data_IF_554007495846
#
_entry.id   IF_554007495846
#
_cell.length_a   1.000
_cell.length_b   1.000
_cell.length_c   1.000
_cell.angle_alpha   90.00
_cell.angle_beta   90.00
_cell.angle_gamma   90.00
#
_symmetry.space_group_name_H-M   'P 1'
#
loop_
_entity.id
_entity.type
_entity.pdbx_description
1 polymer ?
#
# COMPACT_ATOMS: atom_id res chain seq x y z
N UNK A 1 30.77 -34.88 -21.70
CA UNK A 1 31.40 -33.99 -20.77
C UNK A 1 31.61 -32.36 -21.26
N UNK A 2 30.61 -31.63 -20.87
CA UNK A 2 30.89 -30.59 -20.67
C UNK A 2 30.13 -29.62 -19.62
N UNK A 3 30.58 -28.88 -19.16
CA UNK A 3 30.21 -28.82 -17.69
C UNK A 3 28.90 -27.57 -17.69
N UNK A 4 28.42 -27.92 -16.55
CA UNK A 4 27.37 -27.30 -15.45
C UNK A 4 28.34 -25.64 -15.61
N UNK A 5 27.15 -24.17 -16.26
CA UNK A 5 27.22 -23.12 -16.03
C UNK A 5 26.59 -22.87 -14.95
N UNK A 6 27.34 -22.91 -13.65
CA UNK A 6 27.24 -21.96 -12.33
C UNK A 6 26.61 -20.44 -12.36
N UNK A 7 24.96 -20.38 -12.62
CA UNK A 7 24.70 -19.31 -12.42
C UNK A 7 24.86 -18.67 -11.12
N UNK A 8 25.88 -17.93 -10.26
CA UNK A 8 26.08 -16.66 -9.53
C UNK A 8 25.53 -15.49 -9.28
N UNK A 9 23.76 -15.59 -9.01
CA UNK A 9 23.26 -15.05 -8.21
C UNK A 9 23.80 -14.04 -7.47
N UNK A 10 24.58 -13.04 -7.66
CA UNK A 10 25.09 -11.85 -6.38
C UNK A 10 24.82 -10.93 -7.25
N UNK A 11 24.02 -10.52 -7.24
CA UNK A 11 23.46 -8.98 -7.38
C UNK A 11 23.39 -7.85 -5.91
N UNK A 12 24.07 -8.50 -4.93
CA UNK A 12 24.06 -7.40 -4.11
C UNK A 12 24.80 -6.93 -3.37
N UNK A 13 26.10 -5.94 -3.60
CA UNK A 13 27.09 -5.52 -2.54
C UNK A 13 26.70 -4.45 -2.13
N UNK A 14 25.83 -4.52 -0.64
CA UNK A 14 26.14 -3.46 0.15
C UNK A 14 27.43 -2.86 0.67
N UNK A 15 27.66 -1.75 0.04
CA UNK A 15 28.96 -0.65 0.60
C UNK A 15 28.52 -0.54 2.18
N UNK A 16 29.83 -1.23 2.99
CA UNK A 16 30.23 -0.54 4.71
C UNK A 16 30.53 0.58 4.37
N UNK A 17 29.80 1.74 4.95
CA UNK A 17 31.18 3.23 5.08
C UNK A 17 30.49 4.21 5.75
N UNK A 18 29.18 4.91 5.30
CA UNK A 18 29.18 6.11 4.98
C UNK A 18 28.23 6.51 6.93
N UNK A 19 29.13 6.60 7.41
CA UNK A 19 28.91 7.50 8.35
C UNK A 19 28.22 8.69 8.58
N UNK A 20 26.92 9.11 8.77
CA UNK A 20 27.02 10.45 8.42
C UNK A 20 26.55 10.65 9.95
N UNK A 21 28.03 11.23 10.54
CA UNK A 21 28.15 11.72 11.60
C UNK A 21 27.78 13.83 11.14
N UNK A 22 27.22 14.38 11.26
CA UNK A 22 26.83 15.44 11.25
C UNK A 22 25.80 15.64 12.68
N UNK A 23 26.29 17.46 12.52
CA UNK A 23 26.13 18.45 13.72
C UNK A 23 25.56 18.15 15.04
N UNK A 24 26.45 18.69 15.79
CA UNK A 24 25.55 19.25 17.87
C UNK A 24 24.18 19.97 17.68
N UNK A 25 23.32 19.36 17.88
CA UNK A 25 22.27 20.28 18.34
C UNK A 25 22.16 20.87 19.77
N UNK A 26 22.43 21.95 19.78
CA UNK A 26 22.58 22.30 21.27
C UNK A 26 21.23 22.20 21.97
N UNK A 27 21.71 21.88 23.24
CA UNK A 27 20.73 22.07 24.42
C UNK A 27 19.93 23.07 24.89
N UNK A 28 18.52 22.94 24.48
CA UNK A 28 17.56 23.53 24.56
C UNK A 28 16.94 22.89 25.07
N UNK A 29 16.34 23.64 26.77
CA UNK A 29 15.03 22.97 27.62
C UNK A 29 13.75 22.72 27.16
N UNK A 30 13.23 20.87 26.88
CA UNK A 30 12.02 20.81 26.17
C UNK A 30 12.14 18.86 26.25
N UNK A 31 12.79 18.74 27.55
CA UNK A 31 13.72 17.10 27.27
C UNK A 31 12.66 16.14 28.37
N UNK A 32 11.33 16.39 28.85
CA UNK A 32 10.66 16.42 29.88
C UNK A 32 8.99 15.93 28.81
N UNK A 33 8.65 16.65 27.60
CA UNK A 33 7.81 16.68 27.12
C UNK A 33 8.26 15.13 26.13
N UNK A 34 9.20 15.28 25.38
CA UNK A 34 9.69 14.58 24.38
C UNK A 34 9.33 12.92 24.92
N UNK A 35 9.09 12.56 25.92
CA UNK A 35 9.74 11.61 26.63
C UNK A 35 8.28 11.27 26.61
N UNK A 36 7.16 11.91 27.18
CA UNK A 36 5.38 11.96 27.10
C UNK A 36 4.67 11.04 25.95
N UNK A 37 5.17 11.90 24.78
CA UNK A 37 4.95 11.78 23.71
C UNK A 37 5.40 10.25 22.67
N UNK A 38 6.44 10.00 23.25
CA UNK A 38 7.12 8.75 22.90
C UNK A 38 6.50 7.03 22.82
N UNK A 39 5.00 7.32 23.31
CA UNK A 39 5.09 5.91 23.73
C UNK A 39 3.62 6.15 22.85
N UNK A 40 2.94 7.09 21.77
CA UNK A 40 1.77 6.26 21.30
C UNK A 40 2.10 5.44 20.45
N UNK A 41 2.70 4.34 21.46
CA UNK A 41 2.58 2.76 20.27
C UNK A 41 0.81 2.93 20.06
N UNK A 42 0.24 2.09 19.21
CA UNK A 42 -1.04 2.05 18.70
C UNK A 42 -1.27 1.04 19.90
N UNK A 43 -2.35 1.00 20.27
CA UNK A 43 -2.39 -0.12 21.86
C UNK A 43 -2.97 -0.92 20.54
N UNK A 44 -2.73 -2.59 21.15
CA UNK A 44 -3.06 -3.76 20.44
C UNK A 44 -4.50 -3.73 20.03
N UNK A 45 -5.45 -2.85 20.62
CA UNK A 45 -6.84 -2.93 19.53
C UNK A 45 -7.00 -2.22 18.45
N UNK A 46 -6.24 -0.96 18.14
CA UNK A 46 -5.76 -0.57 16.93
C UNK A 46 -5.08 -1.18 15.94
N UNK A 47 -4.49 -1.90 16.50
CA UNK A 47 -3.32 -2.93 15.55
C UNK A 47 -4.07 -4.37 15.03
N UNK A 48 -4.92 -4.47 16.21
CA UNK A 48 -6.37 -5.97 15.72
C UNK A 48 -7.06 -5.22 14.37
N UNK A 49 -7.98 -3.83 15.05
CA UNK A 49 -8.71 -3.92 13.45
C UNK A 49 -7.28 -3.19 12.62
N UNK A 50 -6.04 -2.80 12.38
CA UNK A 50 -5.69 -2.63 11.22
C UNK A 50 -5.35 -4.22 10.46
N UNK A 51 -5.10 -5.29 11.22
CA UNK A 51 -4.89 -6.32 10.71
C UNK A 51 -5.95 -7.00 10.51
N UNK A 52 -6.93 -6.82 10.39
CA UNK A 52 -8.74 -7.49 10.04
C UNK A 52 -8.56 -6.15 8.86
N UNK A 53 -8.62 -4.88 8.82
CA UNK A 53 -8.61 -4.01 7.61
C UNK A 53 -7.56 -4.76 6.46
N UNK A 54 -6.64 -5.01 6.47
CA UNK A 54 -5.48 -5.41 5.95
C UNK A 54 -6.00 -6.65 5.45
N UNK A 55 -6.90 -7.80 6.22
CA UNK A 55 -7.15 -9.21 5.27
C UNK A 55 -8.28 -8.95 4.30
N UNK A 56 -9.18 -7.87 5.01
CA UNK A 56 -10.34 -6.92 4.09
C UNK A 56 -9.90 -6.64 3.36
N UNK A 57 -9.00 -5.80 2.73
CA UNK A 57 -8.21 -5.33 1.69
C UNK A 57 -7.88 -6.56 0.80
N UNK A 58 -7.52 -8.17 1.13
CA UNK A 58 -6.11 -9.00 0.38
C UNK A 58 -7.66 -9.94 0.15
N UNK A 59 -8.68 -10.14 0.20
CA UNK A 59 -9.56 -10.73 -0.08
C UNK A 59 -10.47 -10.20 -0.93
N UNK A 60 -10.75 -9.05 -1.07
CA UNK A 60 -11.19 -7.94 -2.45
C UNK A 60 -10.32 -7.84 -3.14
N UNK A 61 -8.48 -7.91 -3.40
CA UNK A 61 -7.58 -8.02 -4.11
C UNK A 61 -7.99 -9.72 -4.85
N UNK A 62 -7.87 -10.48 -3.66
CA UNK A 62 -7.92 -11.94 -4.39
C UNK A 62 -9.09 -12.22 -5.27
N UNK A 63 -10.35 -11.59 -5.11
CA UNK A 63 -11.46 -12.27 -5.50
C UNK A 63 -11.68 -11.19 -6.99
N UNK A 64 -10.89 -10.02 -7.18
CA UNK A 64 -10.30 -8.91 -8.35
C UNK A 64 -9.40 -9.90 -9.12
N UNK A 65 -8.82 -10.45 -8.50
CA UNK A 65 -7.47 -11.46 -9.49
C UNK A 65 -8.08 -12.02 -9.82
N UNK A 66 -8.60 -13.30 -9.27
CA UNK A 66 -9.54 -14.37 -9.64
C UNK A 66 -10.70 -13.89 -11.05
N UNK A 67 -11.09 -12.85 -10.76
CA UNK A 67 -12.49 -12.55 -11.36
C UNK A 67 -12.55 -11.70 -12.51
N UNK A 68 -11.45 -10.99 -12.30
CA UNK A 68 -10.80 -10.07 -13.70
C UNK A 68 -9.72 -9.78 -14.19
N UNK A 69 -8.96 -9.57 -13.27
CA UNK A 69 -7.28 -9.87 -13.76
C UNK A 69 -6.80 -11.09 -14.66
N UNK A 70 -6.88 -11.86 -13.88
CA UNK A 70 -6.49 -13.19 -14.55
C UNK A 70 -7.15 -13.57 -15.98
N UNK A 71 -8.44 -13.03 -16.17
CA UNK A 71 -9.13 -13.39 -17.69
C UNK A 71 -8.39 -12.13 -18.41
N UNK A 72 -8.30 -10.94 -17.78
CA UNK A 72 -7.69 -9.91 -18.54
C UNK A 72 -6.03 -10.47 -19.19
N UNK A 73 -4.94 -10.81 -18.64
CA UNK A 73 -4.02 -11.48 -18.57
C UNK A 73 -3.97 -12.50 -19.65
N UNK A 74 -4.68 -13.24 -19.68
CA UNK A 74 -5.44 -14.83 -20.31
C UNK A 74 -5.54 -14.17 -21.80
N UNK A 75 -6.67 -13.25 -21.92
CA UNK A 75 -7.28 -12.52 -23.50
C UNK A 75 -5.18 -11.70 -24.16
N UNK A 76 -4.70 -11.02 -22.94
CA UNK A 76 -3.82 -10.57 -23.31
C UNK A 76 -2.80 -11.51 -23.59
N UNK A 77 -2.12 -12.59 -23.44
CA UNK A 77 -1.61 -13.28 -23.67
C UNK A 77 -1.88 -13.98 -25.17
N UNK A 78 -2.85 -14.74 -25.24
CA UNK A 78 -3.57 -15.25 -26.35
C UNK A 78 -3.59 -14.35 -27.71
N UNK A 79 -3.99 -12.86 -27.25
CA UNK A 79 -3.25 -11.74 -28.66
C UNK A 79 -2.00 -12.14 -28.93
N UNK A 80 -0.91 -12.01 -27.86
CA UNK A 80 0.46 -12.01 -28.42
C UNK A 80 0.18 -13.15 -28.93
N UNK A 81 -0.04 -14.19 -28.78
CA UNK A 81 0.16 -15.73 -29.48
C UNK A 81 -0.36 -15.26 -30.97
N UNK A 82 -1.55 -14.99 -31.03
CA UNK A 82 -2.09 -14.77 -32.19
C UNK A 82 -0.76 -13.61 -33.18
N UNK A 83 -0.61 -12.39 -32.55
CA UNK A 83 0.57 -11.88 -33.04
C UNK A 83 1.75 -12.39 -33.80
N UNK A 84 2.06 -13.26 -32.75
CA UNK A 84 3.24 -14.47 -33.48
C UNK A 84 3.06 -15.33 -34.48
N UNK A 85 1.39 -15.47 -34.32
CA UNK A 85 1.06 -16.48 -35.18
C UNK A 85 0.99 -15.85 -37.00
N UNK A 86 1.18 -14.73 -37.01
CA UNK A 86 1.12 -13.53 -38.43
C UNK A 86 2.31 -13.65 -38.69
N UNK A 87 2.93 -14.65 -39.56
CA UNK A 87 3.99 -14.49 -40.42
C UNK A 87 4.56 -13.33 -41.30
N UNK A 88 2.93 -12.03 -41.43
CA UNK A 88 3.37 -10.80 -42.06
C UNK A 88 4.08 -9.91 -41.61
N UNK A 89 3.63 -9.81 -39.90
CA UNK A 89 4.11 -8.94 -38.87
C UNK A 89 5.30 -9.09 -38.52
N UNK A 90 6.71 -8.60 -39.18
CA UNK A 90 8.09 -8.82 -38.40
C UNK A 90 8.21 -7.34 -37.89
N UNK A 91 9.46 -7.32 -37.09
CA UNK A 91 10.08 -6.24 -36.30
C UNK A 91 9.45 -5.28 -35.48
N UNK A 92 9.29 -4.02 -35.83
CA UNK A 92 8.51 -2.85 -35.16
C UNK A 92 6.76 -3.32 -35.18
N UNK A 93 6.38 -3.89 -36.43
CA UNK A 93 5.02 -3.80 -36.10
C UNK A 93 4.68 -5.06 -35.59
N UNK A 94 5.30 -6.21 -35.45
CA UNK A 94 4.81 -7.34 -34.33
C UNK A 94 5.03 -6.65 -32.80
N UNK A 95 5.80 -5.66 -32.69
CA UNK A 95 6.38 -5.68 -31.35
C UNK A 95 4.98 -4.60 -30.71
N UNK A 96 4.37 -3.36 -31.90
CA UNK A 96 3.17 -2.98 -31.85
C UNK A 96 2.05 -3.50 -31.62
N UNK A 97 2.12 -4.64 -32.32
CA UNK A 97 1.07 -5.45 -32.14
C UNK A 97 0.95 -6.14 -30.44
N UNK A 98 2.35 -6.96 -30.41
CA UNK A 98 2.57 -6.95 -28.75
C UNK A 98 2.26 -6.43 -27.70
N UNK A 99 2.38 -5.08 -27.61
CA UNK A 99 2.21 -4.14 -26.85
C UNK A 99 0.34 -3.62 -26.44
N UNK A 100 0.06 -3.57 -27.92
CA UNK A 100 -1.55 -3.28 -28.16
C UNK A 100 -2.38 -4.09 -27.16
N UNK A 101 -1.82 -5.98 -27.43
CA UNK A 101 -2.29 -6.46 -26.38
C UNK A 101 -2.08 -6.40 -24.90
N UNK A 102 -0.99 -5.94 -24.38
CA UNK A 102 -1.23 -5.75 -22.68
C UNK A 102 -2.04 -4.10 -22.53
N UNK A 103 -2.31 -3.33 -23.27
CA UNK A 103 -2.61 -2.05 -22.72
C UNK A 103 -3.51 -2.20 -21.74
N UNK A 104 -5.02 -2.80 -22.71
CA UNK A 104 -5.91 -3.11 -21.40
C UNK A 104 -5.87 -3.24 -20.24
N UNK A 105 -4.71 -4.86 -20.01
CA UNK A 105 -4.16 -5.01 -18.60
C UNK A 105 -3.73 -3.81 -18.12
N UNK A 106 -2.59 -3.10 -18.81
CA UNK A 106 -1.56 -1.88 -17.80
C UNK A 106 -2.04 -1.12 -17.35
N UNK A 107 -4.02 -0.86 -18.04
CA UNK A 107 -4.79 0.06 -17.59
C UNK A 107 -5.27 -0.06 -16.04
N UNK A 108 -5.81 -1.80 -16.51
CA UNK A 108 -6.41 -2.46 -15.27
C UNK A 108 -5.85 -2.68 -14.30
N UNK A 109 -4.19 -2.45 -14.40
CA UNK A 109 -3.63 -2.54 -13.28
C UNK A 109 -3.37 -1.61 -12.70
N UNK A 110 -3.14 -0.27 -13.45
CA UNK A 110 -3.29 1.28 -12.87
C UNK A 110 -4.44 1.73 -12.11
N UNK A 111 -5.35 1.18 -12.47
CA UNK A 111 -6.52 1.34 -11.71
C UNK A 111 -6.22 0.91 -10.04
N UNK A 112 -6.09 -0.43 -10.10
CA UNK A 112 -5.94 -1.29 -9.03
C UNK A 112 -4.96 -0.27 -8.17
N UNK A 113 -3.69 0.15 -8.50
CA UNK A 113 -2.37 0.23 -7.84
C UNK A 113 -3.02 2.05 -7.55
N UNK A 114 -3.63 2.88 -8.41
CA UNK A 114 -4.35 4.08 -8.03
C UNK A 114 -5.35 4.13 -6.74
N UNK A 115 -6.65 3.21 -6.81
CA UNK A 115 -7.59 2.39 -5.50
C UNK A 115 -7.10 2.66 -4.43
N UNK A 116 -6.10 1.79 -4.45
CA UNK A 116 -5.14 1.14 -2.69
C UNK A 116 -4.27 2.53 -2.43
N UNK A 117 -3.83 2.75 -3.24
CA UNK A 117 -2.58 4.36 -3.12
C UNK A 117 -3.83 4.80 -2.34
N UNK A 118 -4.47 5.42 -2.92
CA UNK A 118 -5.88 6.60 -2.26
C UNK A 118 -6.06 6.09 -1.06
N UNK A 119 -7.21 4.38 -1.21
CA UNK A 119 -7.29 4.12 0.19
C UNK A 119 -5.91 4.15 1.14
N UNK A 120 -4.75 3.78 1.10
CA UNK A 120 -3.62 3.79 2.41
C UNK A 120 -3.45 4.81 2.60
N UNK A 121 -3.79 6.12 1.85
CA UNK A 121 -3.58 7.67 1.75
C UNK A 121 -4.90 7.97 2.73
N UNK A 122 -6.16 7.69 2.99
CA UNK A 122 -7.21 8.01 3.51
C UNK A 122 -6.87 7.59 5.04
N UNK A 123 -6.30 6.23 4.88
CA UNK A 123 -6.43 5.72 6.22
C UNK A 123 -5.26 6.09 6.98
N UNK A 124 -4.25 6.50 6.95
CA UNK A 124 -3.06 7.18 7.08
C UNK A 124 -2.82 8.34 7.81
N UNK A 125 -4.11 9.46 6.98
CA UNK A 125 -4.70 10.36 7.81
C UNK A 125 -5.66 10.70 8.47
N UNK A 126 -6.83 9.56 7.96
CA UNK A 126 -7.72 9.25 9.64
C UNK A 126 -6.96 8.98 10.52
N UNK A 127 -5.71 8.02 10.62
CA UNK A 127 -5.15 7.71 11.73
C UNK A 127 -4.09 8.91 12.72
N UNK A 128 -3.46 10.07 11.42
CA UNK A 128 -3.03 11.16 12.16
C UNK A 128 -4.03 12.09 12.58
N UNK A 129 -5.22 12.48 11.98
CA UNK A 129 -6.77 13.21 12.45
C UNK A 129 -6.74 12.70 13.82
N UNK A 130 -6.86 10.92 14.42
CA UNK A 130 -6.99 10.52 15.76
C UNK A 130 -6.06 11.11 16.86
N UNK A 131 -4.54 11.17 15.81
CA UNK A 131 -3.12 11.64 17.21
C UNK A 131 -3.53 13.13 17.29
N UNK A 132 -3.77 14.22 16.70
CA UNK A 132 -3.94 15.44 16.54
C UNK A 132 -4.80 15.78 17.46
N UNK A 133 -5.93 14.83 17.14
CA UNK A 133 -7.77 15.01 18.47
C UNK A 133 -6.72 14.79 19.81
N UNK A 134 -5.84 13.52 19.69
CA UNK A 134 -5.88 13.62 21.41
C UNK A 134 -4.92 14.02 22.16
N UNK A 135 -4.03 15.01 20.86
CA UNK A 135 -3.11 15.74 21.50
C UNK A 135 -3.39 17.31 21.59
N UNK A 136 -4.57 17.85 21.10
CA UNK A 136 -5.91 18.61 21.20
C UNK A 136 -6.51 18.60 22.70
N UNK A 137 -7.25 17.41 22.92
CA UNK A 137 -7.79 17.14 23.71
C UNK A 137 -6.72 16.87 25.39
N UNK A 138 -5.26 16.48 25.22
CA UNK A 138 -4.55 16.51 26.40
C UNK A 138 -3.89 17.91 26.52
N UNK A 139 -3.25 18.91 25.38
CA UNK A 139 -3.51 20.64 25.69
C UNK A 139 -1.87 20.00 26.37
N UNK A 140 -1.94 20.96 27.50
CA UNK A 140 -0.63 21.03 28.50
C UNK A 140 -0.55 20.52 29.12
N UNK A 141 -1.62 19.36 29.67
CA UNK A 141 -1.23 18.62 30.92
C UNK A 141 -0.48 17.20 30.58
N UNK A 142 0.29 17.12 31.70
CA UNK A 142 1.43 16.10 31.74
C UNK A 142 1.07 14.84 33.00
N UNK A 143 -0.53 14.98 33.76
CA UNK A 143 -0.53 14.23 34.56
C UNK A 143 -0.61 12.50 34.21
N UNK A 144 -0.31 11.75 34.59
CA UNK A 144 -0.59 10.10 34.32
C UNK A 144 -1.75 9.66 33.80
N UNK A 145 -2.89 10.16 34.48
CA UNK A 145 -4.31 10.03 34.42
C UNK A 145 -5.07 10.92 32.92
N UNK A 146 -4.54 12.32 32.53
CA UNK A 146 -4.82 12.87 31.25
C UNK A 146 -4.04 12.01 30.37
N UNK A 147 -2.93 11.88 29.89
CA UNK A 147 -2.10 11.17 29.53
C UNK A 147 -2.61 9.34 28.57
N UNK A 148 -3.24 9.13 30.08
CA UNK A 148 -3.77 7.68 29.56
C UNK A 148 -5.57 7.95 29.08
N UNK A 149 -6.10 9.04 29.77
CA UNK A 149 -7.41 9.08 29.02
C UNK A 149 -6.94 9.66 27.33
N UNK A 150 -6.59 10.52 27.30
CA UNK A 150 -5.76 11.04 25.84
C UNK A 150 -5.21 9.64 24.95
N UNK A 151 -4.70 8.64 25.42
CA UNK A 151 -4.06 7.47 24.72
C UNK A 151 -5.54 6.82 24.53
N UNK A 152 -6.17 6.44 25.45
CA UNK A 152 -7.70 5.75 25.33
C UNK A 152 -8.48 6.22 23.63
N UNK A 153 -8.15 7.66 24.12
CA UNK A 153 -9.39 8.39 23.31
C UNK A 153 -8.59 8.07 21.69
N UNK A 154 -7.35 8.17 21.43
CA UNK A 154 -6.53 7.98 20.35
C UNK A 154 -6.53 6.36 19.78
N UNK A 155 -6.36 5.41 20.77
CA UNK A 155 -7.17 4.32 20.25
C UNK A 155 -8.40 3.62 19.86
N UNK A 156 -9.34 4.75 20.39
CA UNK A 156 -10.90 4.09 20.10
C UNK A 156 -11.05 5.29 18.82
N UNK A 157 -10.54 6.06 18.30
CA UNK A 157 -10.87 7.02 17.47
C UNK A 157 -10.11 6.29 16.19
N UNK A 158 -8.90 5.88 16.34
CA UNK A 158 -8.02 4.74 15.43
C UNK A 158 -9.14 3.70 15.22
N UNK A 159 -9.35 2.93 15.87
CA UNK A 159 -10.39 1.87 15.62
C UNK A 159 -11.45 1.98 14.99
N UNK A 160 -12.15 3.66 15.76
CA UNK A 160 -13.62 3.53 14.89
C UNK A 160 -12.85 4.24 13.12
N UNK A 161 -12.28 4.76 12.79
CA UNK A 161 -11.65 5.48 11.70
C UNK A 161 -11.11 3.90 10.94
N UNK A 162 -10.48 3.20 11.02
CA UNK A 162 -10.43 1.78 10.45
C UNK A 162 -11.52 1.14 10.33
N UNK A 163 -12.54 0.79 10.90
CA UNK A 163 -13.55 0.44 10.90
C UNK A 163 -14.54 1.42 9.65
N UNK A 164 -14.69 2.17 9.67
CA UNK A 164 -15.51 3.43 8.42
C UNK A 164 -14.78 3.12 7.35
N UNK A 165 -13.78 3.02 7.16
CA UNK A 165 -12.46 3.00 6.22
C UNK A 165 -12.93 1.33 5.65
N UNK A 166 -13.41 0.32 6.81
CA UNK A 166 -13.48 -0.91 5.75
C UNK A 166 -14.93 -0.95 5.11
N UNK A 167 -16.01 0.11 5.11
CA UNK A 167 -17.36 0.27 4.34
C UNK A 167 -17.28 1.27 3.10
N UNK A 168 -15.37 1.25 2.96
CA UNK A 168 -14.98 2.21 1.75
C UNK A 168 -14.88 1.08 1.06
N UNK A 169 -14.34 -0.09 1.04
CA UNK A 169 -13.81 -1.52 0.41
C UNK A 169 -14.73 -1.66 -0.52
N UNK A 170 -16.04 -2.03 -0.29
CA UNK A 170 -16.77 -2.32 -1.73
C UNK A 170 -17.51 -1.22 -2.71
N UNK A 171 -17.16 0.24 -2.14
CA UNK A 171 -17.04 1.08 -3.36
C UNK A 171 -15.58 0.91 -4.01
N UNK A 172 -14.67 0.81 -3.72
CA UNK A 172 -13.21 0.85 -4.03
C UNK A 172 -13.80 -0.28 -4.94
N UNK A 173 -14.22 -1.74 -4.57
CA UNK A 173 -14.06 -3.10 -5.78
C UNK A 173 -15.31 -2.75 -6.83
N UNK A 174 -16.58 -2.04 -6.50
CA UNK A 174 -17.19 -1.32 -7.25
C UNK A 174 -16.73 -0.58 -8.36
N UNK A 175 -15.48 0.19 -8.47
CA UNK A 175 -14.91 1.14 -9.26
C UNK A 175 -14.06 0.69 -9.78
N UNK A 176 -13.21 -0.54 -9.41
CA UNK A 176 -12.62 -1.21 -10.09
C UNK A 176 -13.57 -2.37 -10.96
N UNK A 177 -14.55 -2.94 -10.46
CA UNK A 177 -15.43 -3.54 -11.27
C UNK A 177 -16.11 -3.21 -12.71
N UNK A 178 -16.86 -2.11 -12.40
CA UNK A 178 -16.48 -0.92 -13.37
C UNK A 178 -15.95 -0.94 -14.59
N UNK A 179 -14.48 -0.18 -14.34
CA UNK A 179 -13.45 -0.17 -15.10
C UNK A 179 -13.01 -1.15 -15.63
N UNK A 180 -13.40 -2.89 -15.30
CA UNK A 180 -12.81 -3.90 -15.66
C UNK A 180 -13.90 -3.98 -17.24
N UNK A 181 -15.24 -3.55 -16.51
CA UNK A 181 -16.00 -4.18 -17.52
C UNK A 181 -16.24 -3.15 -19.03
N UNK A 182 -15.43 -1.85 -18.74
CA UNK A 182 -14.94 -0.96 -19.75
C UNK A 182 -13.92 -1.44 -20.85
N UNK A 183 -13.39 -2.56 -20.24
CA UNK A 183 -12.24 -2.85 -20.62
C UNK A 183 -12.05 -4.31 -21.63
N UNK A 184 -13.34 -4.86 -21.22
CA UNK A 184 -14.07 -6.22 -22.09
C UNK A 184 -14.12 -5.73 -23.26
#
# INVERSE_FOLDING_TARGET
MMGLMSGDRRCYRTVPGVRASLIGTPAVAGGRWRSALRSVSMAAQAQQEQAVLQRAVDGMIKTLDREHLRPLQKGAYMCMAECLDNVALEGQSLQACMQSCTNRMDKMKHVVEQEMDDFQQRVQRGLLTCNDEGKDRLGTRTDPESVAKAQKFVDECAAKSLRSHMAVLDAIQQRIQNSASQLK
#
